data_IF_955281961506
#
_entry.id   IF_955281961506
#
_cell.length_a   1.000
_cell.length_b   1.000
_cell.length_c   1.000
_cell.angle_alpha   90.00
_cell.angle_beta   90.00
_cell.angle_gamma   90.00
#
_symmetry.space_group_name_H-M   'P 1'
#
loop_
_entity.id
_entity.type
_entity.pdbx_description
1 polymer ?
#
# COMPACT_ATOMS: atom_id res chain seq x y z
N UNK A 1 20.84 62.10 -66.36
CA UNK A 1 21.55 60.66 -65.44
C UNK A 1 21.90 61.05 -63.91
N UNK A 2 22.61 62.41 -63.90
CA UNK A 2 22.72 63.18 -62.66
C UNK A 2 21.99 62.59 -61.70
N UNK A 3 20.63 63.35 -61.65
CA UNK A 3 19.63 63.38 -60.76
C UNK A 3 19.66 61.84 -59.51
N UNK A 4 19.32 60.65 -60.75
CA UNK A 4 19.06 59.14 -60.59
C UNK A 4 19.95 58.86 -59.68
N UNK A 5 21.93 59.11 -59.76
CA UNK A 5 22.49 58.89 -59.15
C UNK A 5 23.27 58.98 -57.91
N UNK A 6 22.60 60.71 -57.62
CA UNK A 6 22.10 61.45 -56.28
C UNK A 6 20.76 60.58 -55.45
N UNK A 7 20.24 60.43 -56.17
CA UNK A 7 18.55 59.60 -55.34
C UNK A 7 19.27 58.42 -54.78
N UNK A 8 20.08 57.66 -55.77
CA UNK A 8 20.52 56.45 -55.48
C UNK A 8 21.74 56.68 -54.26
N UNK A 9 22.80 57.61 -54.54
CA UNK A 9 23.52 57.36 -53.39
C UNK A 9 22.71 57.96 -51.90
N UNK A 10 21.86 59.01 -51.88
CA UNK A 10 21.05 59.01 -50.45
C UNK A 10 20.11 57.62 -50.10
N UNK A 11 19.36 56.63 -50.76
CA UNK A 11 18.83 56.29 -50.59
C UNK A 11 19.66 54.84 -49.91
N UNK A 12 21.02 54.81 -50.43
CA UNK A 12 21.92 53.69 -49.83
C UNK A 12 22.38 54.42 -48.02
N UNK A 13 22.59 55.67 -48.03
CA UNK A 13 23.58 56.36 -46.98
C UNK A 13 22.15 56.39 -45.85
N UNK A 14 21.02 56.53 -46.23
CA UNK A 14 19.92 56.61 -45.20
C UNK A 14 19.53 54.91 -44.90
N UNK A 15 20.05 53.73 -45.91
CA UNK A 15 19.46 52.21 -45.35
C UNK A 15 21.15 52.26 -44.69
N UNK A 16 22.00 52.55 -44.68
CA UNK A 16 22.92 52.31 -43.60
C UNK A 16 22.71 53.40 -42.56
N UNK A 17 22.62 53.97 -42.61
CA UNK A 17 22.39 54.83 -41.30
C UNK A 17 21.03 54.17 -40.25
N UNK A 18 19.99 53.53 -41.14
CA UNK A 18 19.10 52.68 -40.60
C UNK A 18 19.86 51.22 -39.85
N UNK A 19 20.28 50.68 -40.81
CA UNK A 19 20.95 49.55 -40.18
C UNK A 19 21.98 49.92 -39.30
N UNK A 20 22.73 51.24 -39.37
CA UNK A 20 23.64 51.04 -38.05
C UNK A 20 22.72 51.87 -36.32
N UNK A 21 21.80 52.59 -36.85
CA UNK A 21 20.70 52.69 -36.02
C UNK A 21 20.13 51.18 -35.06
N UNK A 22 19.75 50.31 -35.94
CA UNK A 22 19.16 49.08 -35.41
C UNK A 22 20.29 48.75 -34.76
N UNK A 23 21.57 48.12 -35.16
CA UNK A 23 22.55 47.54 -34.73
C UNK A 23 22.84 48.03 -33.52
N UNK A 24 23.10 49.64 -32.94
CA UNK A 24 23.31 50.38 -32.02
C UNK A 24 22.24 49.78 -30.84
N UNK A 25 21.11 49.75 -31.52
CA UNK A 25 19.71 49.50 -30.44
C UNK A 25 19.86 47.76 -30.14
N UNK A 26 20.32 46.81 -30.67
CA UNK A 26 20.24 45.43 -30.81
C UNK A 26 21.48 45.49 -29.83
N UNK A 27 22.80 46.39 -29.96
CA UNK A 27 23.62 46.06 -29.01
C UNK A 27 23.84 46.41 -27.44
N UNK A 28 23.02 48.54 -27.71
CA UNK A 28 22.32 48.40 -26.15
C UNK A 28 21.43 47.52 -25.55
N UNK A 29 20.48 46.70 -26.52
CA UNK A 29 19.27 46.24 -25.79
C UNK A 29 20.00 44.62 -25.55
N UNK A 30 21.29 43.89 -26.19
CA UNK A 30 21.94 42.95 -25.39
C UNK A 30 22.52 43.40 -24.50
N UNK A 31 23.20 44.31 -24.24
CA UNK A 31 24.19 45.28 -22.91
C UNK A 31 22.97 45.42 -22.16
N UNK A 32 21.78 45.66 -21.87
CA UNK A 32 21.12 46.35 -20.80
C UNK A 32 20.72 44.38 -20.04
N UNK A 33 20.53 43.65 -21.39
CA UNK A 33 20.19 42.15 -20.64
C UNK A 33 21.24 41.35 -19.92
N UNK A 34 22.27 41.90 -20.27
CA UNK A 34 23.51 41.46 -19.73
C UNK A 34 23.62 41.54 -18.31
N UNK A 35 23.31 43.03 -18.22
CA UNK A 35 23.34 43.64 -16.87
C UNK A 35 22.33 43.80 -16.19
N UNK A 36 21.48 43.30 -16.70
CA UNK A 36 20.44 42.74 -15.67
C UNK A 36 20.15 41.02 -15.59
N UNK A 37 20.76 40.23 -16.26
CA UNK A 37 21.38 39.07 -15.81
C UNK A 37 22.32 38.94 -15.02
N UNK A 38 23.67 39.88 -14.82
CA UNK A 38 24.63 40.33 -13.74
C UNK A 38 24.07 40.90 -12.26
N UNK A 39 23.25 41.36 -12.55
CA UNK A 39 22.34 42.22 -11.54
C UNK A 39 21.67 41.07 -10.55
N UNK A 40 20.54 39.97 -11.89
CA UNK A 40 20.02 38.98 -10.99
C UNK A 40 20.56 38.11 -10.12
N UNK A 41 22.12 37.50 -10.62
CA UNK A 41 22.95 36.70 -10.24
C UNK A 41 24.05 37.14 -9.33
N UNK A 42 24.07 38.42 -8.87
CA UNK A 42 24.87 39.05 -7.60
C UNK A 42 23.54 39.00 -6.72
N UNK A 43 22.60 39.41 -6.88
CA UNK A 43 21.35 39.84 -6.08
C UNK A 43 20.96 38.00 -5.49
N UNK A 44 20.45 36.88 -6.56
CA UNK A 44 20.30 35.55 -6.21
C UNK A 44 21.75 35.42 -4.81
N UNK A 45 23.20 34.84 -5.20
CA UNK A 45 24.32 34.80 -4.73
C UNK A 45 24.18 35.51 -3.26
N UNK A 46 23.68 37.03 -3.43
CA UNK A 46 23.65 37.63 -1.77
C UNK A 46 22.70 37.47 -1.19
N UNK A 47 21.48 36.35 -1.58
CA UNK A 47 20.44 36.17 -0.82
C UNK A 47 20.70 34.47 -0.44
N UNK A 48 21.39 33.83 -1.39
CA UNK A 48 21.80 32.78 -0.53
C UNK A 48 22.59 32.60 0.18
N UNK A 49 23.46 33.96 0.21
CA UNK A 49 25.19 33.74 1.21
C UNK A 49 24.18 34.63 2.56
N UNK A 50 23.12 35.55 2.49
CA UNK A 50 22.48 35.99 3.73
C UNK A 50 21.55 34.57 4.18
N UNK A 51 21.06 33.20 3.60
CA UNK A 51 19.88 32.05 3.59
C UNK A 51 21.14 31.24 4.48
N UNK A 52 22.44 31.25 3.72
CA UNK A 52 23.44 30.19 4.89
C UNK A 52 23.86 30.99 5.98
N UNK A 53 23.77 32.43 6.05
CA UNK A 53 24.02 32.99 7.79
C UNK A 53 23.10 32.57 8.17
N UNK A 54 21.87 33.24 7.75
CA UNK A 54 20.69 32.43 8.85
C UNK A 54 20.55 31.08 9.29
N UNK A 55 20.95 29.75 8.12
CA UNK A 55 21.24 28.37 8.79
C UNK A 55 22.36 28.15 9.80
N UNK A 56 23.26 28.28 9.10
CA UNK A 56 24.64 28.86 9.92
C UNK A 56 24.15 29.08 11.66
N UNK A 57 23.27 30.34 11.90
CA UNK A 57 23.51 31.16 13.01
C UNK A 57 21.77 30.23 13.88
N UNK A 58 21.00 29.88 13.12
CA UNK A 58 19.93 28.91 13.71
C UNK A 58 20.31 27.96 14.08
N UNK A 59 21.30 26.97 13.44
CA UNK A 59 22.09 25.54 13.98
C UNK A 59 23.20 25.58 15.05
N UNK A 60 23.84 27.03 15.23
CA UNK A 60 24.37 27.47 16.37
C UNK A 60 23.42 27.79 17.76
N UNK A 61 22.45 28.19 17.35
CA UNK A 61 21.72 28.25 18.34
C UNK A 61 20.78 27.32 19.17
N UNK A 62 20.57 26.27 17.69
CA UNK A 62 20.01 25.22 18.20
C UNK A 62 20.55 24.32 19.37
N UNK A 63 21.89 24.23 18.80
CA UNK A 63 23.41 23.30 19.46
C UNK A 63 23.36 24.35 20.73
N UNK A 64 23.38 25.45 21.31
CA UNK A 64 23.31 26.06 22.08
C UNK A 64 21.64 25.54 23.31
N UNK A 65 20.66 25.86 22.83
CA UNK A 65 19.57 25.14 23.79
C UNK A 65 19.56 24.22 23.92
N UNK A 66 20.13 23.26 23.10
CA UNK A 66 20.44 21.64 23.48
C UNK A 66 21.29 21.63 24.61
N UNK A 67 22.40 22.19 24.54
CA UNK A 67 23.51 22.11 25.61
C UNK A 67 22.80 22.75 26.77
N UNK A 68 22.42 23.56 26.70
CA UNK A 68 22.05 24.64 28.01
C UNK A 68 20.60 23.61 28.47
N UNK A 69 19.88 22.65 27.69
CA UNK A 69 18.70 21.68 28.13
C UNK A 69 19.44 20.47 28.54
N UNK A 70 20.47 20.21 28.13
CA UNK A 70 21.27 19.12 28.55
C UNK A 70 21.57 19.13 29.74
N UNK A 71 22.72 20.11 29.98
CA UNK A 71 22.99 20.71 31.32
C UNK A 71 21.90 20.83 32.34
N UNK A 72 20.97 21.17 31.92
CA UNK A 72 19.26 21.22 33.37
C UNK A 72 18.99 20.02 33.68
N UNK A 73 19.07 19.64 32.41
CA UNK A 73 18.23 18.23 32.72
C UNK A 73 19.15 16.98 33.60
N UNK A 74 20.90 17.23 33.51
CA UNK A 74 21.69 16.73 34.20
C UNK A 74 22.13 17.44 35.34
N UNK A 75 21.04 18.45 35.84
CA UNK A 75 20.92 19.39 37.24
C UNK A 75 23.11 20.16 37.33
N UNK A 76 23.37 20.87 35.92
CA UNK A 76 24.74 21.49 36.18
C UNK A 76 25.98 20.57 35.46
N UNK A 77 25.82 19.54 35.15
CA UNK A 77 26.98 18.64 34.78
C UNK A 77 26.94 18.04 33.41
N UNK A 78 28.01 18.47 32.69
CA UNK A 78 28.66 18.28 31.28
C UNK A 78 29.68 17.12 31.03
N UNK A 79 29.30 16.37 30.37
CA UNK A 79 30.49 15.78 29.87
C UNK A 79 29.95 14.85 28.57
N UNK A 80 31.01 14.97 27.56
CA UNK A 80 30.81 13.88 26.13
C UNK A 80 31.86 13.65 26.06
N UNK A 81 32.18 12.56 25.57
CA UNK A 81 33.46 12.28 24.96
C UNK A 81 33.72 10.84 23.45
N UNK A 82 33.96 11.25 22.57
CA UNK A 82 34.40 10.10 21.55
C UNK A 82 35.35 9.12 21.68
N UNK A 83 34.65 8.01 22.28
CA UNK A 83 35.97 6.67 22.77
C UNK A 83 35.90 5.65 22.08
N UNK A 84 37.52 4.94 21.97
CA UNK A 84 37.26 4.08 20.89
C UNK A 84 36.64 2.64 21.89
N UNK A 85 35.10 1.84 21.41
CA UNK A 85 34.72 1.09 22.18
C UNK A 85 35.90 -0.22 22.41
N UNK A 86 35.69 -1.03 23.44
CA UNK A 86 36.56 -2.31 23.43
C UNK A 86 36.16 -2.88 24.33
N UNK A 87 35.85 -4.49 24.34
CA UNK A 87 34.98 -5.33 25.59
C UNK A 87 35.92 -5.44 26.90
N UNK A 88 34.95 -5.54 27.17
CA UNK A 88 35.35 -5.19 29.03
C UNK A 88 35.67 -6.91 29.35
N UNK A 89 35.85 -6.70 30.37
CA UNK A 89 36.09 -8.34 31.10
C UNK A 89 35.20 -8.42 31.86
N UNK A 90 34.43 -9.92 31.71
CA UNK A 90 32.91 -9.95 32.03
C UNK A 90 33.20 -10.55 33.47
N UNK A 91 34.43 -10.50 34.38
CA UNK A 91 33.93 -10.78 35.57
C UNK A 91 34.95 -9.83 35.86
N UNK A 92 35.24 -8.41 35.89
CA UNK A 92 35.39 -7.33 36.16
C UNK A 92 34.65 -6.99 37.54
N UNK A 93 33.29 -6.96 37.38
CA UNK A 93 32.07 -6.38 38.28
C UNK A 93 31.80 -7.64 39.46
N UNK A 94 32.29 -8.46 39.17
CA UNK A 94 31.95 -9.98 39.55
C UNK A 94 33.23 -10.35 41.05
N UNK A 95 34.24 -9.94 40.36
CA UNK A 95 35.63 -10.08 41.12
C UNK A 95 35.83 -9.11 41.93
N UNK A 96 35.08 -7.60 41.77
CA UNK A 96 34.78 -6.46 42.42
C UNK A 96 33.75 -7.02 43.56
N UNK A 97 33.07 -8.23 43.99
CA UNK A 97 31.95 -8.34 44.51
C UNK A 97 30.40 -7.42 44.35
N UNK A 98 30.92 -6.72 42.73
CA UNK A 98 29.36 -5.74 42.70
C UNK A 98 28.39 -6.58 41.75
N UNK A 99 27.07 -6.65 42.41
CA UNK A 99 26.61 -7.07 41.85
C UNK A 99 25.45 -7.10 40.50
N UNK A 100 25.40 -5.47 40.84
CA UNK A 100 25.00 -5.18 39.38
C UNK A 100 25.72 -4.80 38.13
N UNK A 101 26.27 -5.57 37.72
CA UNK A 101 27.53 -5.42 36.54
C UNK A 101 27.10 -5.57 35.24
N UNK A 102 26.38 -5.73 35.07
CA UNK A 102 26.04 -6.33 33.67
C UNK A 102 25.84 -5.46 32.61
N UNK A 103 25.51 -4.22 32.74
CA UNK A 103 25.46 -3.03 31.90
C UNK A 103 26.46 -1.77 32.71
N UNK A 104 27.14 -2.24 33.16
CA UNK A 104 28.77 -1.31 33.59
C UNK A 104 29.60 -1.01 32.81
N UNK A 105 30.37 0.21 32.55
CA UNK A 105 31.21 0.34 31.35
C UNK A 105 32.45 0.48 32.49
N UNK A 106 33.65 0.76 32.25
CA UNK A 106 35.19 0.89 32.29
C UNK A 106 35.39 2.38 31.58
N UNK A 107 35.84 3.78 32.65
CA UNK A 107 35.58 4.80 31.55
C UNK A 107 37.44 5.62 31.79
N UNK A 108 37.72 6.32 30.73
CA UNK A 108 39.14 6.74 31.42
C UNK A 108 39.24 7.29 32.59
N UNK A 109 40.37 7.62 33.18
CA UNK A 109 40.27 8.21 34.95
C UNK A 109 40.42 9.65 33.55
N UNK A 110 40.48 10.61 33.05
CA UNK A 110 40.59 11.95 32.68
C UNK A 110 38.58 12.23 32.56
N UNK A 111 37.84 11.43 32.20
CA UNK A 111 36.42 11.19 32.47
C UNK A 111 35.94 11.66 33.90
N UNK A 112 36.97 11.05 34.90
CA UNK A 112 36.39 11.02 35.92
C UNK A 112 36.32 12.53 36.62
N UNK A 113 37.84 13.16 35.99
CA UNK A 113 38.23 14.34 36.91
C UNK A 113 37.61 15.09 36.33
N UNK A 114 36.79 15.35 34.88
CA UNK A 114 35.93 16.59 34.45
C UNK A 114 34.94 16.07 35.43
N UNK A 115 33.70 14.91 35.24
CA UNK A 115 32.69 14.83 36.73
C UNK A 115 32.80 15.41 37.65
N UNK A 116 33.98 15.16 38.19
CA UNK A 116 34.16 15.78 39.78
C UNK A 116 34.51 17.06 39.76
N UNK A 117 35.09 17.63 38.85
CA UNK A 117 35.12 18.87 38.95
C UNK A 117 34.10 19.85 38.62
N UNK A 118 32.80 19.23 38.45
CA UNK A 118 31.41 19.43 38.46
C UNK A 118 30.77 19.69 39.48
N UNK A 119 31.29 18.38 40.37
CA UNK A 119 30.30 17.70 41.61
C UNK A 119 29.47 16.68 41.13
N UNK A 120 29.56 15.72 40.02
CA UNK A 120 28.90 14.96 40.00
C UNK A 120 28.32 14.09 41.06
N UNK A 121 28.66 13.80 42.33
CA UNK A 121 28.20 12.94 43.21
C UNK A 121 27.09 13.78 43.64
N UNK A 122 26.90 15.00 43.51
CA UNK A 122 25.44 15.45 44.28
C UNK A 122 24.34 15.13 43.31
N UNK A 123 24.80 14.00 42.31
CA UNK A 123 23.63 13.44 41.41
C UNK A 123 23.48 12.32 41.56
N UNK A 124 23.92 11.34 42.44
CA UNK A 124 23.79 10.33 42.76
C UNK A 124 24.64 9.03 42.30
N UNK A 125 24.01 8.05 41.57
CA UNK A 125 24.84 7.19 40.51
C UNK A 125 24.92 7.98 39.38
N UNK A 126 26.18 7.31 38.84
CA UNK A 126 26.50 8.05 37.65
C UNK A 126 26.19 7.38 36.49
N UNK A 127 25.53 7.87 35.19
CA UNK A 127 24.74 7.33 34.21
C UNK A 127 25.67 7.94 32.83
N UNK A 128 25.79 7.05 32.03
CA UNK A 128 26.18 7.80 30.65
C UNK A 128 25.24 6.71 29.31
N UNK A 129 24.99 7.62 28.62
CA UNK A 129 24.25 7.45 26.80
C UNK A 129 25.85 6.92 26.38
N UNK A 130 25.28 5.86 25.45
CA UNK A 130 26.52 5.18 24.82
C UNK A 130 26.02 4.91 23.44
N UNK A 131 26.25 5.92 22.64
CA UNK A 131 25.85 6.19 21.21
C UNK A 131 26.73 5.58 20.07
N UNK A 132 26.35 5.01 19.40
CA UNK A 132 26.96 4.44 17.86
C UNK A 132 27.01 5.38 16.69
N UNK A 133 27.29 5.53 15.87
CA UNK A 133 27.55 6.55 14.65
C UNK A 133 26.18 5.78 13.52
N UNK A 134 26.05 4.41 13.93
CA UNK A 134 24.70 4.33 13.59
C UNK A 134 22.97 4.88 13.94
N UNK A 135 23.57 5.70 14.81
CA UNK A 135 21.95 6.37 15.74
C UNK A 135 21.50 5.61 16.73
N UNK A 136 21.97 3.76 16.87
CA UNK A 136 21.55 3.23 17.96
C UNK A 136 22.33 3.44 19.47
N UNK A 137 21.60 3.26 20.76
CA UNK A 137 22.25 4.32 22.13
C UNK A 137 21.63 3.25 23.36
N UNK A 138 22.56 2.97 24.34
CA UNK A 138 22.02 2.45 25.40
C UNK A 138 22.97 2.86 26.27
N UNK A 139 21.88 3.11 27.45
CA UNK A 139 22.25 3.73 28.91
C UNK A 139 22.80 2.65 29.59
N UNK A 140 24.17 2.83 30.25
CA UNK A 140 24.74 2.10 31.41
C UNK A 140 25.15 2.75 32.74
N UNK A 141 25.94 2.39 33.72
CA UNK A 141 26.53 2.73 34.46
C UNK A 141 28.03 2.59 34.55
N UNK A 142 28.98 3.27 35.37
CA UNK A 142 29.84 3.08 35.94
C UNK A 142 30.26 1.89 36.59
N UNK A 143 31.45 1.17 36.34
CA UNK A 143 31.88 0.14 36.86
C UNK A 143 32.96 1.33 37.69
N UNK A 144 34.25 1.35 37.05
CA UNK A 144 35.24 2.44 37.49
C UNK A 144 36.02 3.25 36.06
N UNK A 145 37.15 4.21 36.70
CA UNK A 145 37.86 4.49 35.80
C UNK A 145 38.81 4.02 35.65
N UNK A 146 38.95 3.07 35.40
CA UNK A 146 40.33 1.94 34.90
C UNK A 146 40.95 1.87 33.22
N UNK A 147 40.00 2.50 32.84
CA UNK A 147 40.08 2.32 31.12
C UNK A 147 41.22 2.85 30.66
N UNK A 148 41.91 2.42 29.39
CA UNK A 148 43.13 3.23 28.84
C UNK A 148 42.07 4.87 28.43
N UNK A 149 42.94 5.72 28.06
CA UNK A 149 42.53 7.13 28.19
C UNK A 149 42.22 6.26 26.73
N UNK A 150 41.46 7.73 26.22
CA UNK A 150 40.50 7.66 24.82
C UNK A 150 39.61 5.85 24.70
N UNK A 151 39.69 5.22 25.41
CA UNK A 151 38.76 3.83 25.26
C UNK A 151 37.86 3.95 26.36
N UNK A 152 36.97 3.24 25.91
CA UNK A 152 35.68 2.65 27.00
C UNK A 152 35.31 1.17 26.72
N UNK A 153 35.70 0.90 27.95
CA UNK A 153 35.40 -0.97 27.57
C UNK A 153 34.12 -1.52 28.19
N UNK A 154 33.16 -2.39 27.26
CA UNK A 154 31.60 -2.26 26.93
C UNK A 154 31.49 -3.88 27.41
N UNK A 155 30.71 -4.14 28.64
CA UNK A 155 30.42 -5.80 29.00
C UNK A 155 29.65 -5.98 27.68
N UNK A 156 29.90 -7.90 27.25
CA UNK A 156 29.03 -8.24 26.42
C UNK A 156 27.73 -7.90 25.97
N UNK A 157 26.45 -7.30 27.12
CA UNK A 157 25.40 -7.22 26.99
C UNK A 157 24.89 -5.87 26.75
N UNK A 158 25.90 -4.65 27.01
CA UNK A 158 26.03 -3.16 26.21
C UNK A 158 26.17 -3.43 24.83
N UNK A 159 27.04 -4.45 24.35
CA UNK A 159 27.68 -4.66 23.09
C UNK A 159 26.26 -5.25 22.09
N UNK A 160 26.02 -5.77 22.83
CA UNK A 160 24.71 -6.89 21.98
C UNK A 160 23.69 -5.44 21.92
N UNK A 161 23.32 -4.89 22.56
CA UNK A 161 22.66 -3.47 22.55
C UNK A 161 22.88 -2.98 21.27
N UNK A 162 24.26 -2.24 21.16
CA UNK A 162 24.56 -1.43 20.55
C UNK A 162 24.48 -1.61 19.07
N UNK A 163 24.85 -3.15 18.68
CA UNK A 163 24.90 -3.52 17.20
C UNK A 163 24.49 -4.96 16.98
N UNK A 164 23.46 -5.52 18.21
CA UNK A 164 22.50 -6.34 17.35
C UNK A 164 22.68 -7.76 18.41
N UNK A 165 21.43 -8.37 18.59
CA UNK A 165 21.15 -9.57 19.48
C UNK A 165 21.82 -11.12 18.75
N UNK A 166 22.02 -10.89 17.28
CA UNK A 166 21.91 -11.97 16.64
C UNK A 166 23.55 -11.64 16.34
N UNK A 167 24.50 -11.83 17.12
CA UNK A 167 25.93 -12.74 17.41
C UNK A 167 27.03 -12.51 16.32
N UNK A 168 26.87 -11.45 15.50
CA UNK A 168 28.16 -11.11 14.55
C UNK A 168 28.96 -9.44 15.23
N UNK A 169 28.12 -9.29 16.28
CA UNK A 169 28.77 -7.51 16.20
C UNK A 169 30.08 -7.95 17.46
N UNK A 170 31.02 -7.54 16.80
CA UNK A 170 32.53 -7.41 17.64
C UNK A 170 32.16 -5.99 18.18
N UNK A 171 32.86 -5.32 19.33
CA UNK A 171 33.25 -3.93 19.91
C UNK A 171 34.18 -3.11 18.57
N UNK A 172 33.32 -2.85 17.77
CA UNK A 172 34.45 -1.90 16.95
C UNK A 172 34.19 -0.19 16.57
N UNK A 173 35.49 0.28 16.20
CA UNK A 173 34.89 1.44 16.17
C UNK A 173 34.83 2.30 16.87
N UNK A 174 34.40 4.05 17.35
CA UNK A 174 34.31 4.53 18.35
C UNK A 174 32.99 5.14 18.36
N UNK A 175 32.33 5.05 19.88
CA UNK A 175 30.94 5.51 20.05
C UNK A 175 31.54 7.04 21.15
N UNK A 176 30.01 8.04 20.65
CA UNK A 176 29.91 9.03 21.56
C UNK A 176 29.81 8.49 23.34
N UNK A 177 29.79 9.08 24.19
CA UNK A 177 29.64 8.25 25.73
C UNK A 177 29.07 10.11 26.12
N UNK A 178 28.16 10.18 26.47
CA UNK A 178 27.56 10.81 27.53
C UNK A 178 27.02 10.68 28.51
N UNK A 179 27.43 12.18 29.86
CA UNK A 179 26.76 11.93 30.64
C UNK A 179 25.40 12.00 30.95
N UNK A 180 24.67 11.29 31.49
CA UNK A 180 23.23 11.64 31.57
C UNK A 180 22.13 11.20 32.58
N UNK A 181 21.95 12.05 33.35
CA UNK A 181 20.97 12.01 34.62
C UNK A 181 20.02 11.15 34.24
N UNK A 182 19.84 10.09 34.54
CA UNK A 182 18.16 9.52 35.09
C UNK A 182 17.54 9.53 35.89
N UNK A 183 16.24 9.35 35.54
CA UNK A 183 15.27 9.44 36.40
C UNK A 183 15.03 7.89 36.82
N UNK A 184 13.84 7.82 38.23
CA UNK A 184 13.86 6.21 38.90
C UNK A 184 12.76 5.62 37.53
N UNK A 185 13.00 4.71 37.47
CA UNK A 185 11.74 3.53 36.49
C UNK A 185 11.02 3.38 37.42
N UNK A 186 9.43 3.55 36.80
CA UNK A 186 8.06 3.34 37.62
C UNK A 186 7.31 2.16 36.87
N UNK A 187 7.35 1.84 36.15
CA UNK A 187 6.74 1.02 34.80
C UNK A 187 7.75 0.66 33.91
N UNK A 188 7.82 -0.55 33.67
CA UNK A 188 8.38 -1.78 32.71
C UNK A 188 7.24 -2.40 31.48
N UNK A 189 7.75 -1.81 30.32
CA UNK A 189 7.20 -3.31 29.24
C UNK A 189 7.81 -4.00 28.76
N UNK A 190 8.16 -5.25 28.93
CA UNK A 190 8.94 -6.25 28.16
C UNK A 190 7.92 -7.04 27.23
N UNK A 191 8.68 -7.60 26.03
CA UNK A 191 8.29 -8.33 24.85
C UNK A 191 9.00 -9.35 24.82
N UNK A 192 8.75 -10.86 25.50
CA UNK A 192 9.71 -11.80 24.73
C UNK A 192 10.07 -12.12 23.26
N UNK A 193 11.02 -12.50 22.95
CA UNK A 193 11.40 -12.96 21.57
C UNK A 193 10.65 -14.14 21.45
N UNK A 194 10.71 -14.95 22.07
CA UNK A 194 9.90 -16.19 22.05
C UNK A 194 8.50 -16.93 22.40
N UNK A 195 8.12 -17.97 21.81
CA UNK A 195 7.08 -18.23 22.60
C UNK A 195 6.76 -18.80 23.99
N UNK A 196 7.85 -19.70 23.72
CA UNK A 196 7.84 -20.35 24.86
C UNK A 196 8.19 -19.70 26.44
N UNK A 197 8.59 -18.55 26.24
CA UNK A 197 8.92 -17.74 27.83
C UNK A 197 6.95 -17.89 28.39
N UNK A 198 6.39 -17.44 27.80
CA UNK A 198 4.99 -17.48 28.76
C UNK A 198 4.65 -18.99 29.09
N UNK A 199 5.03 -19.99 27.97
CA UNK A 199 4.68 -21.15 28.74
C UNK A 199 5.61 -21.39 29.66
N UNK A 200 6.90 -21.48 29.77
CA UNK A 200 7.61 -22.37 30.94
C UNK A 200 7.69 -21.11 32.16
N UNK A 201 7.81 -19.90 32.23
CA UNK A 201 7.72 -18.73 32.80
C UNK A 201 6.85 -18.48 33.99
N UNK A 202 5.44 -18.72 33.01
CA UNK A 202 4.50 -18.30 33.67
C UNK A 202 4.35 -18.18 35.07
N UNK A 203 4.63 -19.34 35.78
CA UNK A 203 4.26 -18.93 37.19
C UNK A 203 5.29 -18.37 38.12
N UNK A 204 6.24 -18.13 37.39
CA UNK A 204 7.55 -17.47 37.95
C UNK A 204 8.43 -16.32 37.42
N UNK A 205 7.23 -15.64 36.51
CA UNK A 205 7.76 -14.17 35.91
C UNK A 205 8.23 -13.11 36.61
N UNK A 206 7.69 -12.90 37.57
CA UNK A 206 8.11 -12.05 38.69
C UNK A 206 9.36 -11.90 39.44
N UNK A 207 9.53 -13.26 39.84
CA UNK A 207 11.11 -13.47 40.54
C UNK A 207 12.11 -14.10 39.62
N UNK A 208 11.89 -13.88 38.02
CA UNK A 208 12.51 -13.95 37.42
C UNK A 208 13.09 -13.12 36.59
N UNK A 209 12.14 -11.51 36.48
CA UNK A 209 12.55 -10.41 35.83
C UNK A 209 13.03 -9.53 36.85
N UNK A 210 12.63 -10.21 38.30
CA UNK A 210 13.66 -9.30 39.23
C UNK A 210 15.03 -9.70 39.69
N UNK A 211 14.93 -10.98 39.56
CA UNK A 211 16.29 -11.83 39.71
C UNK A 211 17.48 -10.89 38.58
N UNK A 212 16.99 -10.79 36.71
CA UNK A 212 17.43 -10.12 35.54
C UNK A 212 17.34 -8.81 35.83
N UNK A 213 16.95 -7.95 36.59
CA UNK A 213 16.55 -6.57 36.99
C UNK A 213 17.76 -6.37 37.91
N UNK A 214 17.74 -7.02 38.84
CA UNK A 214 18.60 -6.94 40.05
C UNK A 214 20.15 -6.78 39.42
N UNK A 215 20.99 -7.06 38.17
CA UNK A 215 22.04 -7.20 37.75
C UNK A 215 22.35 -5.80 37.06
N UNK A 216 21.40 -5.65 36.32
CA UNK A 216 21.50 -3.56 35.57
C UNK A 216 21.12 -2.54 36.81
N UNK A 217 21.37 -2.12 36.15
CA UNK A 217 21.84 -0.18 36.51
C UNK A 217 20.76 0.65 35.66
N UNK A 218 20.40 0.29 35.01
CA UNK A 218 20.06 1.27 33.88
C UNK A 218 18.77 0.52 32.53
N UNK A 219 17.52 0.77 32.18
CA UNK A 219 17.38 0.45 30.84
C UNK A 219 16.46 1.59 29.50
N UNK A 220 16.85 0.99 28.86
CA UNK A 220 16.47 2.02 27.55
C UNK A 220 15.50 1.16 26.75
N UNK A 221 14.34 2.16 26.07
CA UNK A 221 13.33 1.48 25.26
C UNK A 221 14.14 1.02 24.09
N UNK A 222 14.22 -0.16 23.68
CA UNK A 222 14.45 -0.78 22.40
C UNK A 222 15.70 -1.71 23.06
N UNK A 223 16.43 -1.81 24.46
CA UNK A 223 17.31 -2.57 24.45
C UNK A 223 16.82 -4.32 24.51
N UNK A 224 17.69 -5.40 24.93
CA UNK A 224 17.08 -6.34 24.92
C UNK A 224 18.19 -6.84 26.27
N UNK A 225 17.34 -7.46 27.41
CA UNK A 225 17.58 -8.50 28.46
C UNK A 225 17.62 -9.41 28.19
N UNK A 226 18.50 -10.56 29.34
CA UNK A 226 18.71 -11.38 28.79
C UNK A 226 18.25 -12.22 30.22
N UNK A 227 17.35 -12.92 30.50
CA UNK A 227 16.33 -13.81 31.46
C UNK A 227 16.85 -14.96 31.74
N UNK A 228 17.71 -15.95 32.58
CA UNK A 228 17.89 -16.85 32.90
C UNK A 228 16.53 -17.68 33.29
N UNK A 229 16.46 -18.44 33.15
CA UNK A 229 15.10 -19.78 33.58
C UNK A 229 15.39 -21.50 33.56
N UNK A 230 15.02 -21.97 33.64
CA UNK A 230 15.18 -23.59 33.85
C UNK A 230 16.49 -23.77 33.27
N UNK A 231 17.87 -23.42 33.02
CA UNK A 231 19.05 -23.55 32.24
C UNK A 231 18.34 -23.37 30.57
N UNK A 232 17.62 -22.11 30.07
CA UNK A 232 17.84 -22.01 29.25
C UNK A 232 17.81 -19.93 29.53
N UNK A 233 18.32 -19.23 28.50
CA UNK A 233 18.46 -17.76 28.37
C UNK A 233 17.31 -17.21 27.99
N UNK A 234 16.50 -16.51 27.87
CA UNK A 234 15.43 -15.98 27.15
C UNK A 234 15.61 -14.26 27.04
N UNK A 235 15.11 -14.13 25.61
CA UNK A 235 15.71 -12.42 25.69
C UNK A 235 14.16 -11.62 25.38
N UNK A 236 14.38 -10.58 26.23
CA UNK A 236 12.98 -10.04 26.12
C UNK A 236 13.46 -8.42 26.47
N UNK A 237 12.78 -7.74 25.05
CA UNK A 237 12.95 -6.51 24.56
C UNK A 237 11.89 -5.56 25.58
N UNK A 238 13.14 -4.59 25.88
CA UNK A 238 11.98 -3.40 26.42
C UNK A 238 11.17 -2.63 25.54
N UNK A 239 10.12 -2.45 25.60
CA UNK A 239 9.19 -2.21 24.51
C UNK A 239 8.73 -0.73 25.32
N UNK A 240 8.23 -0.30 26.84
CA UNK A 240 8.29 0.98 27.07
C UNK A 240 8.49 1.02 28.40
N UNK A 241 9.50 1.89 29.17
CA UNK A 241 9.42 2.52 30.22
C UNK A 241 8.70 3.94 30.36
N UNK A 242 8.59 4.13 32.22
CA UNK A 242 8.08 5.55 32.48
C UNK A 242 9.03 6.08 33.51
N UNK A 243 9.33 7.07 33.78
CA UNK A 243 8.59 7.97 33.71
C UNK A 243 9.21 8.84 31.32
N UNK A 244 10.51 8.00 31.67
CA UNK A 244 11.32 7.92 30.08
C UNK A 244 11.61 7.37 29.56
N UNK A 245 12.23 7.41 28.41
CA UNK A 245 12.36 6.11 27.68
C UNK A 245 13.49 5.28 27.66
N UNK A 246 13.99 6.18 28.90
CA UNK A 246 15.06 5.88 29.73
C UNK A 246 14.80 5.42 31.09
N UNK A 247 15.72 4.74 31.49
CA UNK A 247 15.30 5.10 33.32
C UNK A 247 16.75 4.19 33.77
N UNK A 248 16.73 4.65 35.44
CA UNK A 248 17.33 4.05 36.20
C UNK A 248 16.77 3.07 36.86
N UNK A 249 16.98 1.51 37.39
CA UNK A 249 16.13 0.36 37.95
C UNK A 249 16.72 0.74 39.34
N UNK A 250 18.04 1.17 39.82
CA UNK A 250 18.54 0.89 41.03
C UNK A 250 17.61 1.78 42.43
N UNK A 251 17.39 0.64 43.66
CA UNK A 251 16.87 1.39 44.41
C UNK A 251 15.37 1.67 44.00
N UNK A 252 14.79 0.87 43.34
CA UNK A 252 13.13 1.51 42.61
C UNK A 252 12.13 0.36 42.68
N UNK A 253 11.21 0.52 43.00
CA UNK A 253 9.87 -0.38 43.18
C UNK A 253 9.68 -0.46 41.56
N UNK A 254 8.96 -1.20 40.74
CA UNK A 254 8.59 -1.02 39.03
C UNK A 254 7.53 -1.93 38.97
N UNK A 255 6.55 -1.77 38.35
CA UNK A 255 5.52 -2.67 37.83
C UNK A 255 5.98 -3.14 36.66
N UNK A 256 6.19 -4.14 36.23
CA UNK A 256 6.36 -4.60 35.31
C UNK A 256 5.40 -5.53 34.23
N UNK A 257 4.89 -5.36 32.99
CA UNK A 257 4.02 -5.80 32.07
C UNK A 257 4.83 -6.56 31.40
N UNK A 258 4.41 -8.12 30.56
CA UNK A 258 4.97 -8.39 29.40
C UNK A 258 4.01 -9.11 29.00
N UNK A 259 4.49 -8.59 27.15
CA UNK A 259 3.00 -8.59 26.23
C UNK A 259 3.72 -9.91 25.65
N UNK A 260 2.54 -10.56 24.47
CA UNK A 260 2.43 -11.76 23.51
C UNK A 260 4.19 -11.42 22.86
N UNK A 261 4.68 -12.56 22.81
CA UNK A 261 6.16 -12.86 22.19
C UNK A 261 6.08 -12.06 20.61
N UNK A 262 7.11 -12.02 19.86
CA UNK A 262 7.66 -11.74 18.62
C UNK A 262 6.87 -12.61 18.16
N UNK A 263 6.71 -13.76 17.90
CA UNK A 263 6.37 -15.19 17.65
C UNK A 263 5.20 -15.06 17.42
N UNK A 264 4.67 -15.02 18.45
CA UNK A 264 3.25 -14.71 18.58
C UNK A 264 1.92 -14.28 18.07
N UNK A 265 2.65 -12.85 18.26
CA UNK A 265 2.26 -11.37 16.98
C UNK A 265 2.94 -11.43 15.55
N UNK A 266 3.90 -12.25 14.94
CA UNK A 266 4.39 -12.23 13.38
C UNK A 266 2.73 -13.47 13.51
N UNK A 267 3.32 -14.57 13.98
CA UNK A 267 1.90 -15.63 13.74
C UNK A 267 0.44 -14.97 13.68
N UNK A 268 0.33 -14.26 14.85
CA UNK A 268 -1.06 -13.45 14.50
C UNK A 268 -1.66 -12.68 13.37
N UNK A 269 -0.64 -12.35 13.08
CA UNK A 269 -0.37 -10.95 12.05
C UNK A 269 -0.59 -11.93 10.66
N UNK A 270 -0.06 -12.80 10.35
CA UNK A 270 0.34 -13.74 9.49
C UNK A 270 -1.14 -13.92 8.86
N UNK A 271 -2.23 -14.76 10.48
CA UNK A 271 -3.04 -15.24 10.33
C UNK A 271 -4.00 -14.57 9.90
N UNK A 272 -4.16 -13.37 10.15
CA UNK A 272 -5.10 -12.16 9.97
C UNK A 272 -5.06 -11.93 8.46
N UNK A 273 -3.65 -11.59 8.09
CA UNK A 273 -3.13 -11.05 6.68
C UNK A 273 -4.12 -12.54 5.66
N UNK A 274 -3.59 -13.86 5.79
CA UNK A 274 -4.57 -14.99 4.93
C UNK A 274 -6.13 -14.42 5.37
N UNK A 275 -6.57 -14.75 6.20
CA UNK A 275 -7.83 -14.31 6.51
C UNK A 275 -8.80 -13.49 6.35
N UNK A 276 -7.84 -12.29 5.54
CA UNK A 276 -8.50 -11.12 4.68
C UNK A 276 -8.04 -11.01 3.26
N UNK A 277 -6.90 -11.86 3.00
CA UNK A 277 -7.03 -12.40 1.28
C UNK A 277 -7.75 -13.43 0.77
N UNK A 278 -8.30 -14.08 1.85
CA UNK A 278 -9.38 -15.84 1.28
C UNK A 278 -10.84 -14.91 1.60
N UNK A 279 -10.50 -13.73 2.19
CA UNK A 279 -12.04 -13.01 2.55
C UNK A 279 -12.52 -12.04 1.01
N UNK A 280 -11.35 -11.51 0.86
CA UNK A 280 -11.02 -10.71 -0.86
C UNK A 280 -11.37 -11.54 -1.92
N UNK A 281 -10.60 -12.67 -1.91
CA UNK A 281 -10.94 -13.83 -3.30
C UNK A 281 -12.24 -14.15 -3.04
N UNK A 282 -12.94 -14.49 -2.13
CA UNK A 282 -14.86 -14.68 -1.68
C UNK A 282 -15.25 -13.40 -2.59
N UNK A 283 -15.12 -12.43 -1.66
CA UNK A 283 -16.27 -11.36 -2.38
C UNK A 283 -15.58 -11.10 -4.12
N UNK A 284 -14.30 -11.42 -4.56
CA UNK A 284 -13.93 -11.12 -5.95
C UNK A 284 -14.95 -12.15 -6.67
N UNK A 285 -14.99 -13.72 -5.90
CA UNK A 285 -15.39 -14.76 -6.92
C UNK A 285 -17.26 -14.56 -6.93
N UNK A 286 -17.68 -13.95 -5.78
CA UNK A 286 -19.34 -13.56 -5.46
C UNK A 286 -19.86 -12.34 -6.63
N UNK A 287 -18.51 -11.19 -6.91
CA UNK A 287 -18.61 -10.34 -7.87
C UNK A 287 -18.48 -10.59 -9.04
N UNK A 288 -17.84 -11.51 -9.31
CA UNK A 288 -17.33 -12.09 -10.75
C UNK A 288 -19.03 -13.36 -11.72
N UNK A 289 -19.30 -14.24 -10.53
CA UNK A 289 -20.51 -14.77 -10.27
C UNK A 289 -22.37 -14.10 -10.62
N UNK A 290 -22.20 -13.18 -9.52
CA UNK A 290 -23.36 -11.88 -9.98
C UNK A 290 -23.20 -11.21 -11.41
N UNK A 291 -21.82 -10.78 -11.51
CA UNK A 291 -21.20 -10.13 -13.06
C UNK A 291 -21.84 -11.14 -14.31
N UNK A 292 -21.51 -12.22 -14.17
CA UNK A 292 -22.16 -13.59 -14.87
C UNK A 292 -23.55 -13.88 -15.19
N UNK A 293 -23.90 -13.92 -13.82
CA UNK A 293 -25.58 -14.05 -13.80
C UNK A 293 -26.42 -13.08 -14.67
N UNK A 294 -26.04 -11.58 -14.16
CA UNK A 294 -26.70 -10.25 -15.01
C UNK A 294 -26.28 -10.50 -16.32
N UNK A 295 -25.20 -11.17 -16.80
CA UNK A 295 -24.72 -10.91 -18.14
C UNK A 295 -25.72 -12.11 -19.15
N UNK A 296 -25.93 -13.53 -18.38
CA UNK A 296 -26.84 -14.00 -19.42
C UNK A 296 -27.97 -13.97 -18.74
N UNK A 297 -28.45 -13.05 -17.81
CA UNK A 297 -29.93 -12.74 -18.14
C UNK A 297 -30.53 -11.45 -18.94
N UNK A 298 -29.61 -10.85 -19.07
CA UNK A 298 -28.98 -9.83 -20.22
C UNK A 298 -29.63 -10.13 -21.48
N UNK A 299 -28.68 -11.36 -21.85
CA UNK A 299 -28.86 -12.36 -23.13
C UNK A 299 -29.93 -13.01 -23.54
N UNK A 300 -30.51 -13.17 -22.62
CA UNK A 300 -32.01 -14.01 -22.37
C UNK A 300 -32.83 -13.45 -22.54
N UNK A 301 -33.27 -12.16 -22.15
CA UNK A 301 -33.68 -10.97 -22.28
C UNK A 301 -33.60 -10.29 -23.87
N UNK A 302 -32.68 -10.13 -24.53
CA UNK A 302 -32.15 -9.99 -25.48
C UNK A 302 -32.89 -11.09 -26.69
N UNK A 303 -32.46 -11.86 -26.14
CA UNK A 303 -33.01 -12.97 -27.47
C UNK A 303 -34.47 -13.26 -27.45
N UNK A 304 -35.12 -13.03 -25.86
CA UNK A 304 -36.64 -13.15 -25.84
C UNK A 304 -37.41 -12.12 -26.94
N UNK A 305 -36.56 -10.81 -26.45
CA UNK A 305 -37.15 -9.51 -27.15
C UNK A 305 -37.05 -9.44 -28.74
N UNK A 306 -36.08 -10.29 -29.19
CA UNK A 306 -35.71 -10.18 -30.82
C UNK A 306 -36.92 -11.26 -31.47
N UNK A 307 -37.25 -12.16 -30.64
CA UNK A 307 -38.03 -13.46 -31.01
C UNK A 307 -39.46 -12.99 -31.13
N UNK A 308 -39.54 -12.18 -30.11
CA UNK A 308 -40.87 -11.40 -29.72
C UNK A 308 -41.16 -10.13 -31.30
N UNK A 309 -39.63 -9.88 -31.22
CA UNK A 309 -39.61 -8.75 -32.62
C UNK A 309 -40.58 -9.50 -33.69
N UNK A 310 -39.28 -10.28 -33.67
CA UNK A 310 -39.96 -11.28 -35.28
C UNK A 310 -40.94 -11.62 -35.66
N UNK A 311 -41.69 -11.91 -34.13
CA UNK A 311 -43.35 -12.62 -34.28
C UNK A 311 -43.96 -11.49 -34.35
N UNK A 312 -43.90 -10.72 -33.99
CA UNK A 312 -44.65 -9.34 -34.06
C UNK A 312 -44.58 -8.37 -35.68
N UNK A 313 -43.21 -8.69 -36.44
CA UNK A 313 -42.85 -8.49 -37.54
C UNK A 313 -44.27 -9.34 -38.73
N UNK A 314 -44.00 -10.54 -38.42
CA UNK A 314 -44.70 -11.89 -38.90
C UNK A 314 -45.93 -11.38 -38.62
N UNK A 315 -46.62 -11.63 -37.31
CA UNK A 315 -48.14 -11.16 -37.53
C UNK A 315 -48.62 -9.84 -38.11
N UNK A 316 -47.78 -8.78 -38.47
CA UNK A 316 -48.01 -7.49 -39.19
C UNK A 316 -48.18 -7.95 -40.85
N UNK A 317 -47.57 -8.87 -41.25
CA UNK A 317 -47.47 -8.90 -42.41
C UNK A 317 -49.14 -9.95 -42.82
N UNK A 318 -49.58 -10.37 -41.68
CA UNK A 318 -50.93 -11.30 -42.29
C UNK A 318 -52.18 -10.04 -42.28
N UNK A 319 -52.89 -10.39 -43.61
CA UNK A 319 -54.05 -10.38 -43.94
C UNK A 319 -55.24 -10.46 -43.08
N UNK A 320 -56.18 -9.24 -42.91
CA UNK A 320 -57.50 -9.29 -41.96
C UNK A 320 -57.84 -11.05 -42.15
N UNK A 321 -58.12 -12.29 -41.63
CA UNK A 321 -59.09 -13.40 -41.66
C UNK A 321 -60.31 -12.94 -42.21
N UNK A 322 -60.31 -13.98 -43.60
CA UNK A 322 -61.48 -13.81 -44.17
C UNK A 322 -62.49 -14.38 -43.44
N UNK A 323 -63.76 -13.75 -43.80
CA UNK A 323 -65.04 -14.05 -42.82
C UNK A 323 -65.80 -15.64 -43.61
N UNK A 324 -66.55 -16.15 -42.86
CA UNK A 324 -67.51 -17.69 -43.49
C UNK A 324 -68.50 -17.06 -44.49
N UNK A 325 -68.31 -16.00 -44.93
CA UNK A 325 -69.39 -15.17 -46.00
C UNK A 325 -68.42 -14.41 -47.18
N UNK A 326 -67.07 -14.72 -47.25
CA UNK A 326 -66.44 -13.78 -48.28
C UNK A 326 -66.75 -14.44 -49.50
N UNK A 327 -66.65 -13.47 -50.63
CA UNK A 327 -67.30 -13.98 -52.11
C UNK A 327 -66.14 -14.37 -52.49
N UNK A 328 -64.70 -14.27 -52.15
CA UNK A 328 -63.84 -15.30 -52.49
C UNK A 328 -63.79 -16.39 -52.04
N UNK A 329 -62.96 -17.44 -53.15
CA UNK A 329 -62.85 -18.92 -52.86
C UNK A 329 -61.57 -18.72 -51.36
N UNK A 330 -61.94 -19.56 -50.27
CA UNK A 330 -61.01 -19.46 -48.98
C UNK A 330 -60.52 -21.33 -49.07
N UNK A 331 -59.89 -21.49 -47.80
CA UNK A 331 -59.66 -22.73 -47.31
C UNK A 331 -58.81 -22.29 -45.96
N UNK A 332 -59.21 -23.30 -45.11
CA UNK A 332 -59.20 -23.55 -43.66
C UNK A 332 -57.81 -24.16 -43.69
N UNK A 333 -56.48 -23.54 -43.25
CA UNK A 333 -55.55 -24.16 -42.98
C UNK A 333 -55.75 -24.83 -41.13
N UNK A 334 -55.34 -25.90 -40.85
CA UNK A 334 -55.09 -26.38 -39.62
C UNK A 334 -53.55 -26.99 -39.36
N UNK A 335 -52.56 -25.77 -38.69
CA UNK A 335 -51.24 -26.47 -38.78
C UNK A 335 -51.09 -27.52 -37.36
N UNK A 336 -50.57 -28.66 -37.12
CA UNK A 336 -49.79 -29.14 -36.14
C UNK A 336 -48.61 -29.38 -35.68
N UNK A 337 -48.50 -28.44 -34.27
CA UNK A 337 -47.00 -28.38 -34.44
C UNK A 337 -46.71 -29.23 -33.71
N UNK A 338 -45.25 -29.04 -33.79
CA UNK A 338 -44.39 -30.60 -32.68
C UNK A 338 -44.32 -30.47 -31.57
N UNK A 339 -44.83 -29.43 -30.63
CA UNK A 339 -45.89 -29.54 -29.20
C UNK A 339 -46.97 -30.05 -29.03
N UNK A 340 -47.39 -30.79 -30.35
CA UNK A 340 -48.86 -30.89 -29.92
C UNK A 340 -49.90 -29.79 -29.99
N UNK A 341 -49.64 -29.00 -30.18
CA UNK A 341 -50.66 -27.81 -30.20
C UNK A 341 -51.21 -27.70 -31.59
N UNK A 342 -52.15 -26.99 -31.79
CA UNK A 342 -52.71 -26.62 -33.17
C UNK A 342 -52.91 -25.53 -33.58
N UNK A 343 -52.56 -24.96 -34.24
CA UNK A 343 -52.90 -23.30 -35.17
C UNK A 343 -54.06 -23.63 -35.94
N UNK A 344 -55.18 -22.81 -36.36
CA UNK A 344 -56.11 -22.69 -37.27
C UNK A 344 -56.17 -21.79 -37.58
N UNK A 345 -56.51 -20.87 -39.04
CA UNK A 345 -56.63 -19.65 -39.67
C UNK A 345 -57.31 -19.91 -41.02
N UNK A 346 -58.47 -19.20 -41.60
CA UNK A 346 -58.95 -19.06 -42.71
C UNK A 346 -57.59 -18.34 -43.75
N UNK A 347 -57.72 -18.72 -44.99
CA UNK A 347 -57.05 -18.02 -45.58
C UNK A 347 -57.55 -17.79 -47.39
N UNK A 348 -57.32 -17.13 -47.97
CA UNK A 348 -57.86 -16.96 -49.12
C UNK A 348 -56.70 -17.86 -50.57
N UNK A 349 -57.55 -18.44 -51.01
CA UNK A 349 -56.61 -19.39 -52.02
C UNK A 349 -55.75 -18.77 -53.05
N UNK A 350 -56.18 -17.26 -53.33
CA UNK A 350 -55.33 -16.76 -54.26
C UNK A 350 -54.51 -16.22 -53.18
N UNK A 351 -54.34 -15.88 -51.93
CA UNK A 351 -52.98 -15.65 -51.05
C UNK A 351 -51.36 -16.42 -51.39
N UNK A 352 -50.63 -16.07 -51.27
CA UNK A 352 -49.09 -16.71 -51.17
C UNK A 352 -49.55 -17.30 -50.27
N UNK A 353 -48.41 -18.99 -50.43
CA UNK A 353 -48.61 -19.97 -49.56
C UNK A 353 -47.60 -19.25 -47.98
N UNK A 354 -46.52 -18.11 -48.89
CA UNK A 354 -46.17 -17.18 -47.69
C UNK A 354 -46.61 -17.31 -46.34
N UNK A 355 -47.61 -16.88 -46.81
CA UNK A 355 -48.92 -16.09 -45.37
C UNK A 355 -49.05 -17.23 -44.54
N UNK A 356 -49.23 -18.64 -44.97
CA UNK A 356 -48.98 -19.46 -44.35
C UNK A 356 -48.32 -19.70 -43.28
N UNK A 357 -47.03 -19.83 -43.38
CA UNK A 357 -45.58 -19.81 -42.81
C UNK A 357 -45.64 -19.20 -42.07
N UNK A 358 -46.06 -17.52 -42.59
CA UNK A 358 -45.99 -16.18 -41.72
C UNK A 358 -46.64 -16.70 -40.70
N UNK A 359 -47.99 -17.00 -40.39
CA UNK A 359 -49.04 -16.86 -39.88
C UNK A 359 -48.28 -17.96 -38.75
N UNK A 360 -47.91 -19.38 -38.84
CA UNK A 360 -46.90 -20.23 -38.16
C UNK A 360 -46.41 -19.61 -37.71
N UNK A 361 -45.19 -18.45 -37.99
CA UNK A 361 -44.25 -17.83 -37.31
C UNK A 361 -44.38 -17.24 -36.47
N UNK A 362 -45.37 -16.23 -36.50
CA UNK A 362 -46.29 -15.31 -35.71
C UNK A 362 -46.96 -15.67 -34.65
N UNK A 363 -47.42 -17.30 -34.25
CA UNK A 363 -47.84 -17.67 -33.33
C UNK A 363 -46.98 -18.65 -33.05
N UNK A 364 -45.28 -18.69 -32.94
CA UNK A 364 -44.11 -19.25 -32.20
C UNK A 364 -44.00 -20.56 -32.83
N UNK A 365 -44.76 -20.78 -34.10
CA UNK A 365 -43.96 -22.47 -34.37
C UNK A 365 -44.27 -23.40 -33.90
N UNK A 366 -44.72 -23.74 -32.32
CA UNK A 366 -44.31 -24.58 -31.63
C UNK A 366 -42.85 -24.53 -31.17
N UNK A 367 -42.13 -23.86 -31.60
CA UNK A 367 -40.66 -23.78 -30.64
C UNK A 367 -39.19 -23.72 -31.93
N UNK A 368 -40.60 -24.44 -33.32
CA UNK A 368 -39.14 -24.36 -34.58
C UNK A 368 -38.68 -22.74 -34.81
N UNK A 369 -37.73 -22.48 -35.35
CA UNK A 369 -37.05 -21.27 -35.56
C UNK A 369 -37.85 -20.66 -36.76
N UNK A 370 -37.92 -19.66 -37.07
CA UNK A 370 -38.44 -19.04 -38.26
C UNK A 370 -37.80 -19.24 -39.43
N UNK A 371 -38.17 -19.92 -40.27
CA UNK A 371 -37.29 -20.71 -41.71
C UNK A 371 -36.69 -22.01 -41.44
N UNK A 372 -36.77 -22.59 -40.00
CA UNK A 372 -36.22 -23.54 -39.68
C UNK A 372 -37.28 -25.16 -39.43
N UNK A 373 -38.36 -24.95 -40.64
CA UNK A 373 -39.15 -25.87 -40.54
C UNK A 373 -40.00 -25.96 -42.29
N UNK A 374 -40.39 -26.93 -42.18
CA UNK A 374 -41.45 -27.47 -43.55
C UNK A 374 -42.72 -27.74 -43.50
N UNK A 375 -43.70 -27.22 -43.91
CA UNK A 375 -44.94 -27.94 -44.02
C UNK A 375 -45.17 -28.58 -44.66
N UNK A 376 -46.09 -30.01 -44.40
CA UNK A 376 -46.30 -31.33 -44.84
C UNK A 376 -48.05 -31.43 -44.93
N UNK A 377 -48.63 -32.39 -46.11
CA UNK A 377 -49.95 -32.70 -46.22
C UNK A 377 -49.48 -34.54 -46.08
N UNK A 378 -50.49 -34.56 -45.43
CA UNK A 378 -50.72 -36.29 -45.01
C UNK A 378 -51.04 -37.04 -46.65
N UNK A 379 -52.25 -36.68 -47.25
CA UNK A 379 -52.49 -37.63 -48.56
C UNK A 379 -53.54 -36.87 -49.41
N UNK A 380 -53.11 -36.44 -50.33
CA UNK A 380 -51.56 -36.93 -50.71
C UNK A 380 -50.61 -35.76 -49.92
N UNK A 381 -49.35 -36.82 -50.04
CA UNK A 381 -48.27 -35.96 -49.07
C UNK A 381 -47.99 -34.59 -49.95
N UNK A 382 -47.56 -34.06 -49.88
CA UNK A 382 -47.02 -32.64 -50.20
C UNK A 382 -46.20 -31.80 -49.15
N UNK A 383 -45.28 -31.39 -50.21
CA UNK A 383 -43.96 -30.85 -49.15
C UNK A 383 -44.02 -28.96 -49.46
N UNK A 384 -44.42 -28.44 -48.25
CA UNK A 384 -44.32 -26.90 -48.52
C UNK A 384 -42.88 -26.64 -48.11
N UNK A 385 -42.42 -25.47 -48.88
CA UNK A 385 -40.97 -24.37 -48.04
C UNK A 385 -41.42 -23.21 -47.65
N UNK A 386 -40.97 -22.31 -46.77
CA UNK A 386 -41.12 -21.08 -47.34
C UNK A 386 -40.42 -20.36 -48.62
N UNK A 387 -40.97 -19.20 -48.87
CA UNK A 387 -40.65 -18.27 -49.74
C UNK A 387 -40.72 -18.89 -51.17
N UNK A 388 -41.99 -19.94 -51.21
CA UNK A 388 -42.61 -20.04 -52.29
C UNK A 388 -43.35 -18.85 -53.09
N UNK A 389 -43.32 -18.35 -54.23
CA UNK A 389 -43.60 -17.49 -54.92
C UNK A 389 -45.07 -18.00 -55.27
N UNK A 390 -45.81 -19.38 -54.85
CA UNK A 390 -47.03 -19.67 -55.01
C UNK A 390 -48.07 -19.44 -54.31
N UNK A 391 -48.93 -19.34 -54.91
CA UNK A 391 -50.30 -19.00 -54.31
C UNK A 391 -51.16 -20.18 -53.38
N UNK A 392 -51.72 -20.27 -52.62
CA UNK A 392 -52.55 -21.56 -51.78
C UNK A 392 -52.84 -22.41 -53.16
N UNK A 393 -54.30 -22.13 -53.73
CA UNK A 393 -54.52 -22.58 -55.02
C UNK A 393 -53.76 -23.43 -55.90
N UNK A 394 -52.54 -22.96 -55.91
CA UNK A 394 -51.57 -23.10 -56.90
C UNK A 394 -50.19 -24.38 -56.22
N UNK A 395 -50.20 -24.34 -54.74
CA UNK A 395 -49.75 -25.20 -54.32
C UNK A 395 -50.61 -26.31 -53.65
N UNK A 396 -51.85 -26.30 -54.34
CA UNK A 396 -53.03 -27.06 -54.29
C UNK A 396 -53.64 -27.18 -53.12
N UNK A 397 -53.57 -26.24 -52.13
CA UNK A 397 -53.95 -26.20 -50.85
C UNK A 397 -55.79 -25.27 -51.12
N UNK A 398 -56.73 -25.98 -51.83
CA UNK A 398 -57.62 -25.10 -52.44
C UNK A 398 -59.17 -25.97 -52.05
N UNK A 399 -59.12 -27.23 -51.06
CA UNK A 399 -60.10 -27.79 -50.21
C UNK A 399 -60.79 -26.37 -49.28
N UNK A 400 -62.05 -27.37 -49.16
CA UNK A 400 -62.38 -26.06 -47.54
C UNK A 400 -62.09 -26.20 -46.43
N UNK A 401 -61.04 -27.64 -45.92
CA UNK A 401 -60.00 -27.63 -44.75
C UNK A 401 -58.93 -28.53 -45.23
N UNK A 402 -57.90 -27.74 -45.19
CA UNK A 402 -56.76 -28.36 -45.14
C UNK A 402 -55.81 -28.70 -43.68
N UNK A 403 -55.43 -29.79 -43.72
CA UNK A 403 -54.49 -30.08 -42.77
C UNK A 403 -52.75 -30.28 -42.70
N UNK A 404 -52.15 -29.33 -42.33
CA UNK A 404 -50.96 -29.55 -41.89
C UNK A 404 -49.98 -30.07 -40.90
N UNK A 405 -49.02 -30.65 -41.23
CA UNK A 405 -48.13 -31.00 -40.45
C UNK A 405 -46.80 -29.86 -40.08
N UNK A 406 -45.98 -29.28 -39.28
CA UNK A 406 -44.92 -29.07 -39.12
C UNK A 406 -44.00 -29.99 -39.14
N UNK A 407 -43.11 -29.90 -39.76
CA UNK A 407 -41.64 -30.38 -39.52
C UNK A 407 -40.26 -29.77 -39.31
N UNK A 408 -39.81 -29.91 -38.36
CA UNK A 408 -38.37 -29.08 -38.31
C UNK A 408 -37.52 -29.46 -39.25
N UNK A 409 -36.70 -28.58 -40.10
CA UNK A 409 -35.38 -28.96 -41.25
C UNK A 409 -34.55 -29.48 -40.53
#
# INVERSE_FOLDING_TARGET
MLSSELAGRASKLQKEQKERAEKARQKAEKERLLQERVRQRKEAHEEENRQRRIAEEAVKEAERLRHEEDIARNKGVWWSAQLAAVPADEDAARLLGIRRGTDKVLLPKSASNDLIAQDVYKNGAMFFEIATPSGRATHVGALDFTAAEGTVALPRHVVRNLWGPDGAAECSGSVKVTYRKLAKGTYARFQPRTADFQKEVAESVEAVLEAALATHCALTEGDWIRVPFGGKDYDLRVQKLKPEPQVSVIDTDMEAEVEPSVETEERIRAEEAAAEERAAELRAAEAAAARKAREAEELEQELRAEQQRLRAEKEALLPPEPSTSSPEPTTMCLVRLPDGSRLSRRFLQAEPLQTVFDFVDARGGGGAPIGGYRLVTQFPRRVFVGESGLTLAQAGLNSGQEVLLLEQL
#
